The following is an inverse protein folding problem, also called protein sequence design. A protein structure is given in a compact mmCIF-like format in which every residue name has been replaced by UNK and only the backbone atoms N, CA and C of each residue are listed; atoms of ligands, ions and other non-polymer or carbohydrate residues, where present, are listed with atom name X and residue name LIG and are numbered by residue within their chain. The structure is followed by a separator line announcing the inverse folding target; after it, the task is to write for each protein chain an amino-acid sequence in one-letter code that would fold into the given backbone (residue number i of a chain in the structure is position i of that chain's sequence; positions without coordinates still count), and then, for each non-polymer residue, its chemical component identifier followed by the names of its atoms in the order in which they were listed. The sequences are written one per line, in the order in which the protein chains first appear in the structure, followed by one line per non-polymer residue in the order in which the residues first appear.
data_IF_333687308010
#
_entry.id   IF_333687308010
#
_cell.length_a   1.000
_cell.length_b   1.000
_cell.length_c   1.000
_cell.angle_alpha   90.00
_cell.angle_beta   90.00
_cell.angle_gamma   90.00
#
_symmetry.space_group_name_H-M   'P 1'
#
loop_
_entity.id
_entity.type
_entity.pdbx_description
1 polymer ?
#
# COMPACT_ATOMS: atom_id res chain seq x y z
N UNK A 1 -5.03 -17.32 -7.64
CA UNK A 1 -3.67 -15.95 -7.45
C UNK A 1 -3.43 -15.62 -6.09
N UNK A 2 -2.35 -15.75 -5.20
CA UNK A 2 -2.17 -15.53 -4.14
C UNK A 2 -2.21 -13.89 -3.92
N UNK A 3 -3.26 -13.91 -3.18
CA UNK A 3 -3.09 -11.90 -2.41
C UNK A 3 -1.93 -11.59 -1.55
N UNK A 4 -1.45 -10.96 -2.01
CA UNK A 4 0.00 -10.54 -1.01
C UNK A 4 -0.75 -9.65 0.09
N UNK A 5 -0.05 -10.01 1.00
CA UNK A 5 0.28 -9.24 2.71
C UNK A 5 -0.21 -7.40 1.91
N UNK A 6 0.90 -6.91 1.26
CA UNK A 6 0.50 -5.66 0.75
C UNK A 6 -0.95 -5.16 0.19
N UNK A 7 -1.43 -6.35 -0.49
CA UNK A 7 -3.04 -5.83 -1.01
C UNK A 7 -3.99 -6.04 0.00
N UNK A 8 -3.81 -6.69 0.87
CA UNK A 8 -4.84 -7.24 2.06
C UNK A 8 -4.86 -6.04 2.99
N UNK A 9 -3.31 -5.30 3.82
CA UNK A 9 -3.24 -4.43 4.28
C UNK A 9 -3.91 -3.11 3.87
N UNK A 10 -3.52 -2.78 2.18
CA UNK A 10 -4.52 -1.80 1.47
C UNK A 10 -5.40 -1.66 1.54
N UNK A 11 -6.10 -2.77 0.78
CA UNK A 11 -7.86 -3.28 1.44
C UNK A 11 -8.12 -2.68 2.78
N UNK A 12 -7.45 -3.35 4.00
CA UNK A 12 -7.92 -3.12 5.28
C UNK A 12 -8.03 -1.56 5.57
N UNK A 13 -7.40 -0.76 5.24
CA UNK A 13 -6.93 0.65 5.03
C UNK A 13 -7.86 1.36 4.53
N UNK A 14 -8.21 0.88 3.40
CA UNK A 14 -9.51 1.88 2.67
C UNK A 14 -10.36 1.25 3.10
N UNK A 15 -11.31 0.36 3.81
CA UNK A 15 -12.13 -0.51 5.08
C UNK A 15 -12.08 0.51 5.60
N UNK A 16 -11.02 0.82 6.79
CA UNK A 16 -11.00 1.65 7.84
C UNK A 16 -11.00 3.02 7.25
N UNK A 17 -11.00 3.72 6.21
CA UNK A 17 -11.73 4.92 5.67
C UNK A 17 -13.03 5.17 5.46
N UNK A 18 -13.55 3.71 5.31
CA UNK A 18 -14.78 3.95 5.46
C UNK A 18 -15.23 3.33 3.87
N UNK A 19 -14.56 2.95 2.77
CA UNK A 19 -14.82 1.99 1.78
C UNK A 19 -15.49 0.95 2.13
N UNK A 20 -16.61 0.53 1.09
CA UNK A 20 -17.32 -0.98 1.79
C UNK A 20 -16.25 -2.17 1.09
N UNK A 21 -16.31 -2.84 1.32
CA UNK A 21 -15.17 -3.94 0.74
C UNK A 21 -15.85 -4.75 -0.45
N UNK A 22 -16.85 -4.58 -1.10
CA UNK A 22 -17.01 -5.04 -1.78
C UNK A 22 -17.46 -3.38 -3.45
N UNK A 23 -17.16 -2.51 -2.79
CA UNK A 23 -16.91 -1.15 -3.97
C UNK A 23 -15.15 -0.97 -3.79
N UNK A 24 -14.48 -1.71 -3.70
CA UNK A 24 -12.74 -1.76 -3.95
C UNK A 24 -12.19 -3.47 -4.15
N UNK A 25 -11.86 -3.00 -5.56
CA UNK A 25 -11.01 -3.98 -5.64
C UNK A 25 -9.42 -3.80 -6.30
N UNK A 26 -8.64 -4.54 -6.84
CA UNK A 26 -7.30 -4.29 -6.99
C UNK A 26 -7.60 -3.01 -8.42
N UNK A 27 -8.62 -3.30 -9.33
CA UNK A 27 -8.35 -2.61 -10.69
C UNK A 27 -9.23 -0.93 -10.27
N UNK A 28 -9.89 -0.74 -9.14
CA UNK A 28 -10.56 0.40 -8.77
C UNK A 28 -9.49 1.71 -8.91
N UNK A 29 -10.22 2.80 -9.12
CA UNK A 29 -9.18 4.00 -9.32
C UNK A 29 -9.72 4.62 -8.00
N UNK A 30 -8.62 5.28 -7.75
CA UNK A 30 -8.20 5.69 -6.30
C UNK A 30 -8.89 6.99 -6.66
N UNK A 31 -8.76 7.84 -7.24
CA UNK A 31 -9.12 9.20 -7.32
C UNK A 31 -10.64 9.04 -8.27
N UNK A 32 -10.65 8.67 -9.26
CA UNK A 32 -12.15 8.45 -9.73
C UNK A 32 -12.98 7.97 -9.59
N UNK A 33 -12.96 6.37 -8.89
CA UNK A 33 -14.01 5.92 -7.81
C UNK A 33 -14.60 5.99 -6.39
N UNK A 34 -13.10 6.56 -5.78
CA UNK A 34 -12.47 6.39 -4.90
C UNK A 34 -12.60 8.19 -3.89
N UNK A 35 -12.45 8.72 -4.70
CA UNK A 35 -12.27 10.22 -4.60
C UNK A 35 -11.11 10.42 -3.78
N UNK A 36 -10.49 9.54 -3.82
CA UNK A 36 -9.08 9.90 -2.77
C UNK A 36 -7.35 10.55 -3.83
N UNK A 37 -7.68 11.47 -3.37
CA UNK A 37 -6.50 12.30 -4.00
C UNK A 37 -5.10 11.99 -3.66
N UNK A 38 -4.31 12.66 -4.45
CA UNK A 38 -2.82 12.55 -4.54
C UNK A 38 -2.19 12.73 -3.11
N UNK A 39 -2.69 13.80 -2.49
CA UNK A 39 -2.49 13.67 -0.88
C UNK A 39 -3.25 12.87 0.17
N UNK A 40 -4.60 12.36 -0.17
CA UNK A 40 -4.61 11.20 0.44
C UNK A 40 -3.91 9.94 0.14
N UNK A 41 -3.69 9.89 -0.87
CA UNK A 41 -2.65 8.55 -1.65
C UNK A 41 -1.60 8.76 -0.87
N UNK A 42 -0.88 9.70 -0.43
CA UNK A 42 0.31 9.50 0.32
C UNK A 42 0.44 9.47 1.62
N UNK A 43 -1.10 9.72 2.03
CA UNK A 43 -1.52 9.16 3.83
C UNK A 43 -1.77 7.87 3.76
N UNK A 44 -2.32 7.28 3.02
CA UNK A 44 -3.08 6.19 2.87
C UNK A 44 -1.78 5.26 2.32
N UNK A 45 -1.17 5.15 1.22
CA UNK A 45 0.70 4.49 1.11
C UNK A 45 1.66 4.59 2.77
N UNK A 46 1.52 6.18 3.45
CA UNK A 46 2.73 5.66 4.52
C UNK A 46 1.63 5.17 5.84
N UNK A 47 0.65 5.08 5.79
CA UNK A 47 -0.52 4.30 6.88
C UNK A 47 -0.53 2.47 6.73
N UNK A 48 -0.34 2.31 5.25
CA UNK A 48 -0.20 0.56 4.56
C UNK A 48 1.70 0.78 5.23
N UNK A 49 2.26 1.50 4.91
CA UNK A 49 3.50 1.41 5.16
C UNK A 49 3.99 0.49 6.62
N UNK A 50 3.41 1.58 7.76
CA UNK A 50 3.40 1.34 9.10
C UNK A 50 2.67 0.56 9.28
N UNK A 51 1.49 -0.54 8.75
CA UNK A 51 1.06 -1.44 9.24
C UNK A 51 1.31 -2.62 8.57
N UNK A 52 2.57 -2.80 7.67
CA UNK A 52 3.44 -3.41 7.02
C UNK A 52 4.51 -3.86 8.26
N UNK A 53 5.04 -3.06 9.10
CA UNK A 53 6.17 -2.92 9.75
C UNK A 53 7.05 -1.82 9.07
N UNK A 54 7.18 -1.37 7.68
CA UNK A 54 8.23 -0.18 7.31
C UNK A 54 8.20 1.24 7.55
N UNK A 55 9.09 1.73 7.83
CA UNK A 55 9.04 3.20 7.97
C UNK A 55 7.73 3.96 7.20
N UNK A 56 6.98 4.87 7.69
CA UNK A 56 5.82 5.75 7.01
C UNK A 56 6.67 6.35 5.91
N UNK A 57 7.74 7.08 6.20
CA UNK A 57 8.40 7.90 5.09
C UNK A 57 9.31 7.03 4.26
N UNK A 58 9.35 5.96 4.06
CA UNK A 58 9.32 5.25 3.13
C UNK A 58 8.35 5.07 2.39
N UNK A 59 7.37 5.29 2.63
CA UNK A 59 5.70 5.54 1.26
C UNK A 59 6.24 5.84 -0.14
N UNK A 60 6.12 5.16 -1.10
CA UNK A 60 6.29 5.54 -2.73
C UNK A 60 6.37 6.50 -3.27
N UNK A 61 6.47 7.17 -3.61
CA UNK A 61 6.10 8.37 -4.90
C UNK A 61 4.62 7.53 -5.12
N UNK A 62 3.60 8.20 -5.13
CA UNK A 62 2.08 8.08 -6.08
C UNK A 62 1.81 8.72 -6.84
N UNK A 63 2.78 9.96 -7.39
CA UNK A 63 2.27 10.83 -8.23
C UNK A 63 1.69 10.18 -9.77
N UNK A 64 2.00 9.00 -10.12
CA UNK A 64 1.89 8.56 -11.30
C UNK A 64 0.85 6.97 -10.51
N UNK A 65 0.23 6.79 -9.65
CA UNK A 65 -0.79 6.02 -9.14
C UNK A 65 -2.31 6.31 -9.49
N UNK A 66 -3.06 5.05 -9.76
CA UNK A 66 -4.26 5.75 -10.00
C UNK A 66 -4.95 4.90 -9.57
N UNK A 67 -4.66 3.41 -9.58
CA UNK A 67 -5.57 1.91 -9.05
C UNK A 67 -4.71 1.72 -8.09
N UNK A 68 -5.90 0.91 -7.05
CA UNK A 68 -5.32 -0.01 -6.22
C UNK A 68 -4.22 -0.45 -5.88
N UNK A 69 -3.96 -1.84 -7.65
CA UNK A 69 -3.12 -2.20 -7.91
C UNK A 69 -2.01 -1.64 -7.96
N UNK A 70 -1.97 0.08 -8.42
CA UNK A 70 -0.54 0.28 -8.49
C UNK A 70 -0.03 0.64 -7.40
N UNK A 71 -0.47 1.18 -6.39
CA UNK A 71 -0.15 1.49 -5.14
C UNK A 71 0.01 -0.25 -4.63
N UNK A 72 -0.01 -1.13 -4.58
CA UNK A 72 0.04 -2.13 -3.86
C UNK A 72 1.45 -2.96 -4.46
N UNK A 73 1.47 -2.28 -6.20
CA UNK A 73 2.79 -2.65 -6.67
C UNK A 73 3.63 -1.84 -6.31
N UNK A 74 3.48 -0.63 -5.67
CA UNK A 74 4.72 0.21 -5.71
C UNK A 74 5.34 0.10 -3.95
N UNK A 75 4.40 -0.14 -2.98
CA UNK A 75 5.14 -0.86 -1.86
C UNK A 75 5.30 -2.38 -1.62
N UNK A 76 5.23 -3.32 -2.51
CA UNK A 76 5.99 -4.98 -2.65
C UNK A 76 7.27 -4.57 -2.79
N UNK A 77 8.25 -3.33 -3.89
CA UNK A 77 9.63 -3.87 -3.55
C UNK A 77 9.92 -3.27 -2.26
N UNK A 78 9.06 -2.33 -1.30
CA UNK A 78 9.79 -1.70 -0.08
C UNK A 78 9.73 -2.88 1.13
N UNK A 79 8.74 -3.83 0.76
CA UNK A 79 8.61 -4.56 1.95
C UNK A 79 9.81 -6.19 1.38
N UNK A 80 9.64 -6.38 0.32
CA UNK A 80 10.91 -7.17 -0.26
C UNK A 80 12.03 -6.78 0.51
N UNK A 81 12.88 -5.22 0.33
CA UNK A 81 14.33 -4.69 0.44
C UNK A 81 13.75 -5.06 1.72
N UNK A 82 13.47 -4.38 2.64
CA UNK A 82 13.20 -4.28 3.75
C UNK A 82 13.68 -5.91 4.72
N UNK A 83 13.21 -6.82 4.47
CA UNK A 83 12.53 -8.30 4.73
C UNK A 83 14.27 -8.86 4.42
N UNK A 84 15.10 -8.27 3.55
CA UNK A 84 16.69 -8.41 2.66
C UNK A 84 17.36 -7.80 3.95
N UNK A 85 17.14 -6.31 4.30
CA UNK A 85 17.88 -6.04 5.22
C UNK A 85 17.91 -6.25 6.43
N UNK A 86 16.69 -6.49 6.86
CA UNK A 86 16.92 -7.78 8.14
C UNK A 86 17.89 -8.62 8.28
N UNK A 87 17.59 -9.78 7.08
CA UNK A 87 18.26 -10.99 6.85
C UNK A 87 19.94 -10.53 7.17
N UNK A 88 20.10 -9.85 6.36
CA UNK A 88 21.66 -9.52 6.45
C UNK A 88 22.17 -8.61 7.30
N UNK A 89 21.24 -7.90 8.42
CA UNK A 89 21.97 -7.78 9.62
C UNK A 89 21.92 -8.28 11.00
N UNK A 90 21.37 -9.58 10.40
CA UNK A 90 21.12 -10.74 11.77
C UNK A 90 21.99 -11.72 11.64
N UNK A 91 23.27 -12.11 10.56
CA UNK A 91 24.15 -13.14 10.91
C UNK A 91 25.40 -12.71 11.77
N UNK A 92 25.20 -14.03 13.11
CA UNK A 92 26.76 -13.51 13.50
C UNK A 92 27.74 -13.71 13.25
#
# INVERSE_FOLDING_TARGET
MKTSRVTETLLISLHALGHAPGSVSLITHLQDELGIDSIETVELAATVCGRLGLPPHLAPDVRNVHTVAELAARIEPLLARDSHLAVAAGSP
#
